data_IF_319315552961
#
_entry.id   IF_319315552961
#
_cell.length_a   1.000
_cell.length_b   1.000
_cell.length_c   1.000
_cell.angle_alpha   90.00
_cell.angle_beta   90.00
_cell.angle_gamma   90.00
#
_symmetry.space_group_name_H-M   'P 1'
#
loop_
_entity.id
_entity.type
_entity.pdbx_description
1 polymer ?
#
# COMPACT_ATOMS: atom_id res chain seq x y z
N UNK A 1 -6.71 13.84 7.46
CA UNK A 1 -7.28 12.08 7.68
C UNK A 1 -5.31 11.65 7.57
N UNK A 2 -5.75 10.67 8.11
CA UNK A 2 -3.95 9.73 7.98
C UNK A 2 -4.03 8.42 7.78
N UNK A 3 -3.08 8.07 6.88
CA UNK A 3 -2.84 6.71 6.53
C UNK A 3 -1.60 6.24 6.42
N UNK A 4 -1.88 4.74 6.59
CA UNK A 4 -0.74 4.20 6.53
C UNK A 4 -0.62 3.01 5.41
N UNK A 5 0.35 3.25 4.68
CA UNK A 5 0.68 1.77 3.35
C UNK A 5 1.90 1.63 3.35
N UNK A 6 2.17 0.52 3.88
CA UNK A 6 3.64 -0.59 4.37
C UNK A 6 2.89 -1.90 4.32
N UNK A 7 3.37 -3.35 4.69
CA UNK A 7 3.56 -4.04 4.70
C UNK A 7 1.77 -4.46 4.42
N UNK A 8 0.77 -3.55 5.63
CA UNK A 8 -0.74 -4.07 5.48
C UNK A 8 -1.07 -2.23 5.25
N UNK A 9 -2.12 -1.69 5.36
CA UNK A 9 -2.61 -0.57 5.47
C UNK A 9 -3.69 -0.39 6.45
N UNK A 10 -3.82 1.31 6.79
CA UNK A 10 -4.95 1.68 8.02
C UNK A 10 -5.16 2.84 7.81
N UNK A 11 -5.97 3.58 8.14
CA UNK A 11 -6.86 4.98 8.15
C UNK A 11 -7.64 5.88 8.93
N UNK A 12 -7.22 6.50 9.80
CA UNK A 12 -8.16 7.50 10.51
C UNK A 12 -8.45 8.66 10.51
N UNK A 13 -9.35 9.11 10.84
CA UNK A 13 -10.10 10.77 11.53
C UNK A 13 -9.53 11.11 12.60
N UNK A 14 -7.85 12.18 12.53
CA UNK A 14 -7.78 12.52 14.14
C UNK A 14 -7.87 13.88 13.87
N UNK A 15 -8.30 14.48 15.01
CA UNK A 15 -9.05 15.50 15.47
C UNK A 15 -7.78 16.56 15.88
N UNK A 16 -7.10 16.04 15.93
CA UNK A 16 -5.72 17.06 17.13
C UNK A 16 -5.12 16.71 18.61
N UNK A 17 -6.60 15.64 19.07
CA UNK A 17 -6.56 15.21 20.22
C UNK A 17 -6.76 14.24 20.34
N UNK A 18 -7.85 13.05 19.50
CA UNK A 18 -7.90 11.73 19.67
C UNK A 18 -8.24 11.54 18.07
N UNK A 19 -8.34 9.83 17.91
CA UNK A 19 -8.96 9.33 16.79
C UNK A 19 -10.38 9.30 16.87
N UNK A 20 -10.89 9.96 16.07
CA UNK A 20 -12.36 10.08 16.13
C UNK A 20 -12.85 9.20 15.23
N UNK A 21 -12.51 8.67 14.40
CA UNK A 21 -12.64 7.41 13.43
C UNK A 21 -11.76 6.55 12.94
N UNK A 22 -12.18 5.15 12.93
CA UNK A 22 -11.20 4.61 12.45
C UNK A 22 -11.62 3.33 11.22
N UNK A 23 -11.88 3.44 10.05
CA UNK A 23 -12.04 2.33 9.14
C UNK A 23 -11.56 1.06 9.51
N UNK A 24 -12.09 0.04 9.85
CA UNK A 24 -11.09 -1.36 9.76
C UNK A 24 -10.10 -2.00 8.61
N UNK A 25 -8.71 -2.13 9.34
CA UNK A 25 -8.40 -2.59 7.42
C UNK A 25 -8.57 -4.42 7.27
N UNK A 26 -8.82 -5.00 8.14
CA UNK A 26 -9.22 -5.92 7.95
C UNK A 26 -8.16 -7.23 7.89
N UNK A 27 -7.17 -6.21 7.31
CA UNK A 27 -6.01 -7.67 6.87
C UNK A 27 -6.06 -7.90 5.59
N UNK A 28 -4.82 -8.41 5.34
CA UNK A 28 -4.68 -8.66 3.58
C UNK A 28 -5.37 -9.46 2.93
N UNK A 29 -6.49 -10.53 3.75
CA UNK A 29 -7.09 -11.26 2.81
C UNK A 29 -8.67 -10.78 2.83
N UNK A 30 -8.89 -10.07 3.74
CA UNK A 30 -10.36 -9.28 3.63
C UNK A 30 -9.84 -7.87 3.19
N UNK A 31 -9.53 -6.79 3.06
CA UNK A 31 -8.73 -5.71 3.23
C UNK A 31 -7.25 -5.42 2.77
N UNK A 32 -6.83 -4.60 3.43
CA UNK A 32 -5.62 -4.43 3.43
C UNK A 32 -5.48 -3.40 1.88
N UNK A 33 -6.16 -2.58 1.38
CA UNK A 33 -6.21 -2.39 -0.22
C UNK A 33 -4.58 -1.18 0.01
N UNK A 34 -4.30 -1.63 -1.06
CA UNK A 34 -3.07 -0.10 -1.56
C UNK A 34 -1.90 -0.78 -0.54
N UNK A 35 -1.88 -1.85 0.56
CA UNK A 35 -0.95 -2.48 1.35
C UNK A 35 0.41 -3.27 0.50
N UNK A 36 1.36 -3.39 0.71
CA UNK A 36 2.71 -4.39 -0.12
C UNK A 36 1.94 -5.63 -0.14
N UNK A 37 1.38 -6.43 0.83
CA UNK A 37 0.44 -7.57 0.38
C UNK A 37 -0.03 -7.77 -0.17
N UNK A 38 -1.20 -6.58 -0.18
CA UNK A 38 -2.08 -6.71 -1.56
C UNK A 38 -1.47 -6.92 -2.77
N UNK A 39 -0.68 -5.92 -3.03
CA UNK A 39 -0.23 -5.57 -3.79
C UNK A 39 0.60 -6.95 -4.72
N UNK A 40 1.32 -7.62 -3.55
CA UNK A 40 2.23 -8.61 -4.08
C UNK A 40 1.03 -9.89 -4.16
N UNK A 41 -0.03 -10.07 -3.60
CA UNK A 41 -1.06 -11.13 -3.78
C UNK A 41 -1.37 -11.01 -5.17
N UNK A 42 -1.86 -9.41 -5.33
CA UNK A 42 -2.44 -9.29 -6.95
C UNK A 42 -1.85 -9.83 -7.74
N UNK A 43 -0.40 -9.46 -7.81
CA UNK A 43 0.59 -9.89 -8.55
C UNK A 43 1.40 -10.92 -9.10
N UNK A 44 0.92 -11.84 -8.00
CA UNK A 44 1.48 -13.54 -8.06
C UNK A 44 0.34 -13.99 -8.37
N UNK A 45 -1.18 -13.76 -8.48
CA UNK A 45 -2.33 -14.20 -9.38
C UNK A 45 -2.17 -13.73 -10.10
N UNK A 46 -1.57 -12.90 -10.82
CA UNK A 46 -1.75 -12.13 -12.56
C UNK A 46 -0.94 -13.02 -12.77
N UNK A 47 0.75 -12.96 -12.22
CA UNK A 47 2.12 -13.56 -12.87
C UNK A 47 1.19 -14.94 -13.15
N UNK A 48 1.40 -15.59 -11.99
CA UNK A 48 0.69 -17.16 -12.30
C UNK A 48 -0.78 -17.78 -13.14
N UNK A 49 -1.66 -16.82 -13.54
CA UNK A 49 -2.49 -16.55 -14.24
C UNK A 49 -2.13 -16.27 -15.76
N UNK A 50 -1.27 -15.65 -16.06
CA UNK A 50 -1.28 -15.01 -17.06
C UNK A 50 -1.88 -13.87 -17.72
N UNK A 51 -1.80 -13.12 -16.52
CA UNK A 51 -2.73 -11.43 -17.06
C UNK A 51 -1.83 -10.85 -17.21
N UNK A 52 -0.01 -11.11 -16.82
CA UNK A 52 0.81 -9.84 -17.63
C UNK A 52 1.76 -10.75 -18.47
N UNK A 53 2.80 -10.08 -19.16
CA UNK A 53 3.60 -10.42 -20.48
C UNK A 53 4.18 -11.52 -20.14
N UNK A 54 4.68 -12.40 -21.22
CA UNK A 54 5.50 -13.59 -20.15
C UNK A 54 7.25 -13.12 -20.23
N UNK A 55 7.52 -11.98 -20.65
CA UNK A 55 8.83 -11.32 -20.02
C UNK A 55 8.52 -11.29 -18.97
N UNK A 56 7.94 -10.55 -17.68
CA UNK A 56 7.65 -9.95 -16.64
C UNK A 56 7.39 -11.09 -16.06
N UNK A 57 6.88 -12.60 -16.36
CA UNK A 57 6.81 -13.73 -15.90
C UNK A 57 7.97 -14.62 -15.55
N UNK A 58 8.74 -14.41 -16.45
CA UNK A 58 10.07 -15.03 -17.13
C UNK A 58 10.83 -14.15 -15.63
N UNK A 59 10.85 -13.07 -15.88
CA UNK A 59 11.75 -11.95 -14.80
C UNK A 59 11.40 -11.92 -13.45
N UNK A 60 10.29 -12.25 -13.83
CA UNK A 60 9.60 -12.63 -11.98
C UNK A 60 10.18 -13.54 -11.28
N UNK A 61 10.28 -15.34 -12.11
CA UNK A 61 10.73 -16.28 -11.41
C UNK A 61 12.03 -16.58 -11.70
N UNK A 62 12.60 -15.63 -12.73
CA UNK A 62 14.09 -16.06 -12.30
C UNK A 62 14.47 -15.03 -11.03
N UNK A 63 14.02 -13.95 -10.74
CA UNK A 63 14.56 -13.03 -9.50
C UNK A 63 14.53 -13.75 -8.27
N UNK A 64 12.96 -14.36 -7.96
CA UNK A 64 12.78 -15.00 -6.79
C UNK A 64 13.40 -16.79 -6.77
N UNK A 65 13.93 -16.97 -8.15
CA UNK A 65 13.98 -18.69 -8.05
C UNK A 65 13.00 -19.15 -7.26
N UNK A 66 11.67 -19.28 -8.01
CA UNK A 66 10.71 -19.66 -7.05
C UNK A 66 9.67 -20.60 -8.34
N UNK A 67 8.93 -21.71 -7.87
CA UNK A 67 8.19 -22.34 -8.88
C UNK A 67 6.91 -21.73 -8.28
N UNK A 68 6.44 -22.27 -9.23
CA UNK A 68 4.18 -21.82 -8.76
C UNK A 68 3.96 -22.28 -7.21
N UNK A 69 4.29 -23.94 -7.32
CA UNK A 69 4.04 -24.59 -6.04
C UNK A 69 4.87 -24.17 -4.71
N UNK A 70 5.66 -23.86 -4.89
CA UNK A 70 6.43 -22.72 -3.72
C UNK A 70 5.54 -21.60 -3.38
N UNK A 71 5.80 -20.79 -4.13
CA UNK A 71 4.59 -19.35 -4.32
C UNK A 71 3.43 -19.87 -3.33
N UNK A 72 3.02 -21.15 -3.43
CA UNK A 72 1.40 -21.79 -2.99
C UNK A 72 1.89 -22.14 -1.52
N UNK A 73 3.04 -22.79 -1.05
CA UNK A 73 3.30 -23.17 0.06
C UNK A 73 3.69 -21.73 0.76
N UNK A 74 4.26 -21.05 0.53
CA UNK A 74 4.83 -19.56 0.97
C UNK A 74 3.67 -19.03 1.75
N UNK A 75 2.45 -18.93 0.58
CA UNK A 75 0.96 -18.52 1.06
C UNK A 75 0.16 -19.45 2.13
N UNK A 76 0.04 -20.38 1.40
CA UNK A 76 -0.72 -21.02 2.38
C UNK A 76 0.06 -22.12 3.50
N UNK A 77 1.20 -22.11 3.71
CA UNK A 77 1.24 -22.57 4.85
C UNK A 77 2.72 -22.01 5.29
N UNK A 78 3.20 -21.75 5.12
CA UNK A 78 4.12 -21.04 6.00
C UNK A 78 3.97 -19.95 6.80
N UNK A 79 4.54 -19.79 7.76
CA UNK A 79 4.31 -18.31 8.31
C UNK A 79 4.42 -16.87 7.81
N UNK A 80 3.72 -16.11 8.31
CA UNK A 80 4.02 -14.87 7.69
C UNK A 80 3.65 -14.56 6.41
N UNK A 81 2.70 -15.00 5.91
CA UNK A 81 2.56 -14.75 4.62
C UNK A 81 2.11 -13.27 3.59
N UNK A 82 2.07 -12.24 4.42
CA UNK A 82 1.60 -11.14 4.48
C UNK A 82 3.05 -10.45 4.07
N UNK A 83 3.57 -10.87 5.19
CA UNK A 83 5.56 -10.59 4.35
C UNK A 83 6.09 -11.25 3.11
N UNK A 84 6.06 -12.27 3.28
CA UNK A 84 6.46 -12.66 1.82
C UNK A 84 5.44 -11.90 0.62
N UNK A 85 4.22 -12.03 0.75
CA UNK A 85 3.66 -10.96 -0.52
C UNK A 85 4.10 -9.71 -0.48
N UNK A 86 4.57 -9.07 0.70
CA UNK A 86 4.86 -7.46 1.20
C UNK A 86 6.44 -7.57 0.35
N UNK A 87 7.15 -8.57 0.48
CA UNK A 87 8.72 -8.36 0.13
C UNK A 87 8.70 -8.53 -1.31
N UNK A 88 7.89 -8.57 -2.30
CA UNK A 88 7.55 -8.43 -3.59
C UNK A 88 7.35 -7.18 -4.08
N UNK A 89 7.14 -6.23 -3.54
CA UNK A 89 6.98 -5.03 -3.24
C UNK A 89 8.41 -4.25 -4.62
N UNK A 90 9.85 -4.85 -4.82
CA UNK A 90 10.51 -3.76 -5.25
C UNK A 90 10.65 -4.69 -6.71
N UNK A 91 10.28 -5.68 -6.60
CA UNK A 91 9.74 -6.16 -8.01
C UNK A 91 8.88 -5.22 -8.78
N UNK A 92 7.57 -4.92 -8.21
CA UNK A 92 6.43 -4.22 -8.39
C UNK A 92 7.33 -2.63 -9.47
N UNK A 93 8.02 -2.38 -7.88
CA UNK A 93 8.53 -0.70 -8.08
C UNK A 93 9.43 -0.54 -9.53
N UNK A 94 10.35 -1.93 -10.27
CA UNK A 94 11.12 -2.21 -10.63
C UNK A 94 10.53 -2.33 -12.61
N UNK A 95 8.85 -2.30 -12.46
CA UNK A 95 8.63 -3.08 -13.60
C UNK A 95 7.25 -2.41 -13.96
N UNK A 96 7.45 -1.39 -13.35
CA UNK A 96 5.97 0.11 -13.20
C UNK A 96 5.59 0.10 -14.89
N UNK A 97 7.10 0.45 -15.51
CA UNK A 97 6.77 0.60 -17.49
C UNK A 97 5.81 -0.71 -17.60
N UNK A 98 5.57 -1.64 -17.03
CA UNK A 98 4.21 -3.08 -18.03
C UNK A 98 2.83 -1.95 -17.33
N UNK A 99 2.78 -2.19 -18.15
CA UNK A 99 0.57 -1.25 -18.23
C UNK A 99 0.01 -2.29 -17.44
N UNK A 100 0.33 -3.70 -17.08
CA UNK A 100 -0.40 -4.57 -16.18
C UNK A 100 -0.11 -4.31 -14.77
N UNK A 101 1.02 -4.08 -14.73
CA UNK A 101 1.50 -3.98 -12.89
C UNK A 101 1.47 -2.71 -12.84
N UNK A 102 1.64 -2.05 -13.62
CA UNK A 102 1.26 -0.13 -13.37
C UNK A 102 -0.37 -0.02 -13.21
N UNK A 103 -1.37 -0.55 -13.81
CA UNK A 103 -2.58 -0.43 -13.18
C UNK A 103 -3.41 -1.24 -12.05
N UNK A 104 -2.27 -2.71 -11.78
CA UNK A 104 -2.83 -3.12 -10.41
C UNK A 104 -2.32 -2.53 -9.57
N UNK A 105 -1.07 -1.82 -9.00
CA UNK A 105 -1.12 -1.09 -8.24
C UNK A 105 -1.81 0.82 -8.37
N UNK A 106 -2.69 1.18 -9.59
CA UNK A 106 -3.32 2.25 -9.69
C UNK A 106 -4.90 2.01 -9.35
N UNK A 107 -5.46 0.56 -9.19
CA UNK A 107 -6.49 -0.10 -8.90
C UNK A 107 -6.41 -0.60 -7.26
N UNK A 108 -5.51 -0.97 -6.88
CA UNK A 108 -5.24 -1.37 -5.74
C UNK A 108 -5.38 0.56 -4.49
N UNK A 109 -4.57 1.10 -5.39
CA UNK A 109 -4.40 2.60 -4.63
C UNK A 109 -6.14 3.22 -4.60
N UNK A 110 -6.75 2.63 -6.03
CA UNK A 110 -8.32 3.84 -6.03
C UNK A 110 -9.49 2.93 -4.93
N UNK A 111 -8.89 1.60 -5.22
CA UNK A 111 -9.76 0.59 -3.87
C UNK A 111 -9.52 1.16 -2.47
N UNK A 112 -8.28 1.79 -2.19
CA UNK A 112 -7.78 1.91 -0.99
C UNK A 112 -8.66 2.90 -0.45
N UNK A 113 -8.65 4.35 -1.43
CA UNK A 113 -9.11 5.93 -1.54
C UNK A 113 -10.66 5.57 -1.27
N UNK A 114 -11.50 4.80 -1.71
CA UNK A 114 -12.76 3.99 -2.06
C UNK A 114 -12.95 4.13 -0.80
N UNK A 115 -12.37 2.69 0.01
CA UNK A 115 -13.02 2.07 0.32
C UNK A 115 -12.99 2.40 1.91
N UNK A 116 -11.67 3.37 2.32
CA UNK A 116 -10.95 3.84 3.64
C UNK A 116 -11.49 5.13 3.49
N UNK A 117 -10.89 6.16 2.59
CA UNK A 117 -10.67 7.42 2.75
C UNK A 117 -11.63 8.06 2.55
N UNK A 118 -12.74 7.82 1.74
CA UNK A 118 -13.97 8.35 1.07
C UNK A 118 -14.70 8.05 1.85
N UNK A 119 -14.71 7.49 3.38
CA UNK A 119 -16.00 7.04 4.72
C UNK A 119 -15.58 8.46 5.29
N UNK A 120 -14.29 9.14 5.45
CA UNK A 120 -14.45 10.26 6.08
C UNK A 120 -14.97 10.96 5.52
N UNK A 121 -14.71 12.82 5.85
CA UNK A 121 -14.89 13.83 5.61
C UNK A 121 -13.64 14.87 4.83
N UNK A 122 -13.41 13.72 3.74
CA UNK A 122 -12.47 13.19 2.63
C UNK A 122 -12.25 14.96 1.72
N UNK A 123 -13.90 15.76 1.91
CA UNK A 123 -14.02 16.72 0.39
C UNK A 123 -13.31 17.94 1.55
N UNK A 124 -13.58 17.78 2.67
CA UNK A 124 -13.09 19.47 3.47
C UNK A 124 -11.51 18.79 4.02
N UNK A 125 -11.10 17.53 4.42
CA UNK A 125 -10.04 17.42 4.43
C UNK A 125 -9.39 16.27 3.92
N UNK A 126 -7.39 16.69 3.45
CA UNK A 126 -6.65 15.98 3.21
C UNK A 126 -6.17 15.11 3.40
N UNK A 127 -5.70 14.06 2.94
CA UNK A 127 -5.41 12.54 3.42
C UNK A 127 -4.18 12.54 3.42
N UNK A 128 -3.15 12.49 4.30
CA UNK A 128 -1.78 12.48 4.58
C UNK A 128 -1.18 10.60 4.58
N UNK A 129 -0.09 10.52 4.36
CA UNK A 129 0.12 9.40 3.59
C UNK A 129 1.25 9.62 4.54
N UNK A 130 1.67 7.88 5.09
CA UNK A 130 3.03 7.76 5.72
C UNK A 130 3.54 6.07 5.34
N UNK A 131 4.31 5.77 5.29
CA UNK A 131 5.32 4.41 4.75
C UNK A 131 5.25 4.35 3.32
N UNK A 132 6.66 3.07 3.30
CA UNK A 132 7.47 2.87 2.19
C UNK A 132 6.47 2.52 0.69
N UNK A 133 5.72 2.34 1.09
CA UNK A 133 4.68 1.89 -0.43
C UNK A 133 4.03 3.11 -0.79
N UNK A 134 3.33 3.92 0.28
CA UNK A 134 2.52 5.48 -0.10
C UNK A 134 3.71 6.28 -0.66
N UNK A 135 5.50 5.72 -0.29
CA UNK A 135 6.63 6.99 -0.84
C UNK A 135 7.07 6.58 -1.94
N UNK A 136 7.00 4.62 -2.24
CA UNK A 136 7.74 4.48 -3.48
C UNK A 136 7.08 5.39 -4.45
N UNK A 137 5.59 4.75 -4.72
CA UNK A 137 4.71 4.86 -5.66
C UNK A 137 3.68 5.91 -5.58
N UNK A 138 4.46 6.90 -5.16
CA UNK A 138 4.21 8.29 -4.79
C UNK A 138 3.18 9.40 -6.09
N UNK A 139 3.65 8.75 -7.08
CA UNK A 139 3.18 9.57 -8.63
C UNK A 139 1.83 8.60 -8.88
N UNK A 140 1.55 7.28 -8.60
CA UNK A 140 0.55 6.24 -9.25
C UNK A 140 -0.54 6.72 -7.76
N UNK A 141 -0.16 7.39 -6.64
CA UNK A 141 -1.07 7.34 -5.51
C UNK A 141 -1.60 8.40 -5.63
N UNK A 142 -1.14 9.54 -6.17
CA UNK A 142 -1.47 11.10 -6.95
C UNK A 142 -2.45 10.90 -7.56
N UNK A 143 -2.26 10.16 -8.87
CA UNK A 143 -3.26 9.57 -9.70
C UNK A 143 -4.23 9.23 -8.96
N UNK A 144 -4.39 8.04 -8.38
CA UNK A 144 -5.49 7.27 -7.87
C UNK A 144 -6.17 8.22 -7.03
N UNK A 145 -5.65 9.67 -6.71
CA UNK A 145 -6.20 10.41 -5.86
C UNK A 145 -7.37 11.73 -7.19
N UNK A 146 -6.34 12.11 -7.99
CA UNK A 146 -7.05 12.76 -9.40
C UNK A 146 -8.11 12.29 -9.44
N UNK A 147 -8.41 10.56 -9.48
CA UNK A 147 -9.31 10.04 -10.11
C UNK A 147 -10.52 10.21 -9.80
N UNK A 148 -10.19 9.99 -7.99
CA UNK A 148 -11.36 9.45 -6.91
C UNK A 148 -11.81 11.20 -6.53
N UNK A 149 -10.89 12.31 -6.61
CA UNK A 149 -11.29 13.54 -6.24
C UNK A 149 -10.67 13.71 -4.59
N UNK A 150 -10.24 12.76 -4.40
CA UNK A 150 -9.29 13.20 -2.73
C UNK A 150 -8.15 13.50 -2.99
N UNK A 151 -8.00 14.73 -1.63
CA UNK A 151 -6.69 15.64 -1.95
C UNK A 151 -5.72 14.94 -1.09
N UNK A 152 -4.68 15.23 -1.19
CA UNK A 152 -3.50 14.61 -0.56
C UNK A 152 -2.46 15.66 -0.19
N UNK A 153 -2.14 15.48 1.15
CA UNK A 153 -1.60 16.07 1.89
C UNK A 153 -0.02 15.73 1.55
N UNK A 154 0.46 15.80 3.06
CA UNK A 154 2.22 15.03 2.96
C UNK A 154 2.28 13.46 3.04
N UNK A 155 3.30 13.07 2.32
CA UNK A 155 3.75 11.50 1.87
C UNK A 155 4.83 11.36 2.48
N UNK A 156 5.00 10.86 3.70
CA UNK A 156 6.10 10.43 4.23
C UNK A 156 6.50 9.01 4.02
N UNK A 157 8.16 8.95 4.12
CA UNK A 157 8.05 7.33 4.17
C UNK A 157 8.56 6.87 5.28
N UNK A 158 8.86 7.40 6.29
CA UNK A 158 9.08 6.93 7.99
C UNK A 158 8.68 7.91 8.75
N UNK A 159 7.83 7.26 9.91
CA UNK A 159 7.24 8.37 10.97
C UNK A 159 8.49 8.80 11.93
N UNK A 160 9.72 8.27 11.92
CA UNK A 160 10.81 8.57 12.20
C UNK A 160 11.27 9.81 12.80
N UNK A 161 10.98 10.77 11.92
CA UNK A 161 11.40 12.13 12.00
C UNK A 161 10.37 13.07 12.84
N UNK A 162 9.30 12.58 12.50
CA UNK A 162 7.59 13.32 13.33
C UNK A 162 7.60 12.68 14.70
N UNK A 163 8.04 11.65 15.05
CA UNK A 163 8.30 10.89 15.94
C UNK A 163 9.41 11.10 16.92
N UNK A 164 10.89 11.31 16.62
CA UNK A 164 11.77 12.03 17.70
C UNK A 164 11.47 13.78 17.93
N UNK A 165 10.92 14.27 16.89
CA UNK A 165 10.28 15.67 17.12
C UNK A 165 9.26 15.79 18.40
N UNK A 166 8.00 14.85 18.31
CA UNK A 166 7.07 14.46 19.32
C UNK A 166 7.50 14.55 20.76
N UNK A 167 8.65 13.43 20.59
CA UNK A 167 9.07 13.01 22.14
C UNK A 167 10.40 14.26 22.41
N UNK A 168 11.10 14.96 21.97
CA UNK A 168 12.30 15.97 21.68
C UNK A 168 11.83 17.25 22.41
N UNK A 169 10.81 17.63 21.81
CA UNK A 169 10.29 19.12 22.17
C UNK A 169 9.45 19.37 22.97
N UNK A 170 9.43 19.98 24.25
CA UNK A 170 8.75 20.74 25.39
C UNK A 170 7.03 20.18 25.11
N UNK A 171 6.45 19.90 25.40
CA UNK A 171 4.63 20.30 25.11
C UNK A 171 4.04 21.51 25.19
N UNK A 172 4.76 23.06 25.70
CA UNK A 172 4.69 23.94 25.38
C UNK A 172 4.94 24.71 24.39
N UNK A 173 5.47 23.96 23.42
CA UNK A 173 5.78 24.27 21.74
C UNK A 173 5.19 23.35 20.86
N UNK A 174 4.44 22.90 20.98
CA UNK A 174 3.33 21.27 19.78
C UNK A 174 1.96 22.26 20.21
#
# INVERSE_FOLDING_TARGET
IVCILGTGSNSCFYNGKEIVNNVSPLGFILGDEGSGAVLGKLLVGDILKNQLSPAVKEAFLKQFDLTAPEIIDRVYRQPFPNRFLASLSPFIAQHLEEPGIRRLVLNSFIAFLRRNVMQYDYVQYPAHFIGSVAYCYREILQEAAQETGVSIGKILQSPMEGLIRYHTVPCDQL
#
